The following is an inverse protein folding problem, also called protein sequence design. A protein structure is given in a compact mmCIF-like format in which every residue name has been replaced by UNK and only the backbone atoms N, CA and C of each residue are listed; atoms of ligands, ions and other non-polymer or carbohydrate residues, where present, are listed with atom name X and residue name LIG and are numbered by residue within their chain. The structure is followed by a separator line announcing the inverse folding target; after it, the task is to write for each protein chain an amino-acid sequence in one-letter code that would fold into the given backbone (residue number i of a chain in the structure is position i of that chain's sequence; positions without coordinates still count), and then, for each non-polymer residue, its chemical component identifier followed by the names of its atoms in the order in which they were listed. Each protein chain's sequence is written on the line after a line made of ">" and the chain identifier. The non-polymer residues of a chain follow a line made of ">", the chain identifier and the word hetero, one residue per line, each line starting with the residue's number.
data_IF_256958323189
#
_entry.id   IF_256958323189
#
_cell.length_a   1.000
_cell.length_b   1.000
_cell.length_c   1.000
_cell.angle_alpha   90.00
_cell.angle_beta   90.00
_cell.angle_gamma   90.00
#
_symmetry.space_group_name_H-M   'P 1'
#
loop_
_entity.id
_entity.type
_entity.pdbx_description
1 polymer ?
#
# COMPACT_ATOMS: atom_id res chain seq x y z
N UNK A 1 -2.05 -25.87 14.94
CA UNK A 1 -1.87 -25.98 13.89
C UNK A 1 -1.41 -24.55 13.37
N UNK A 2 -0.25 -24.55 12.54
CA UNK A 2 -0.27 -23.58 12.30
C UNK A 2 -0.94 -22.72 11.24
N UNK A 3 -1.05 -21.53 11.50
CA UNK A 3 -2.29 -20.78 10.49
C UNK A 3 -0.96 -19.65 10.21
N UNK A 4 -1.01 -19.62 8.34
CA UNK A 4 -0.67 -18.55 8.25
C UNK A 4 -1.42 -17.50 7.05
N UNK A 5 -2.02 -16.10 7.39
CA UNK A 5 -1.95 -15.07 6.74
C UNK A 5 -1.36 -14.78 5.50
N UNK A 6 -1.69 -14.95 4.51
CA UNK A 6 -1.53 -14.24 2.99
C UNK A 6 -2.43 -13.36 2.65
N UNK A 7 -1.49 -11.93 2.36
CA UNK A 7 -1.90 -11.04 2.10
C UNK A 7 -2.00 -10.37 0.35
N UNK A 8 -2.95 -10.41 -0.77
CA UNK A 8 -2.55 -10.17 -1.50
C UNK A 8 -3.28 -8.49 -2.06
N UNK A 9 -3.62 -8.03 -3.25
CA UNK A 9 -3.78 -6.74 -3.60
C UNK A 9 -4.93 -7.10 -3.94
N UNK A 10 -5.71 -8.26 -4.92
CA UNK A 10 -6.97 -7.87 -5.09
C UNK A 10 -7.33 -9.19 -4.96
N UNK A 11 -8.66 -9.34 -4.60
CA UNK A 11 -9.91 -10.21 -4.24
C UNK A 11 -9.81 -11.21 -5.23
N UNK A 12 -9.46 -11.44 -6.65
CA UNK A 12 -9.27 -12.30 -8.06
C UNK A 12 -8.06 -12.74 -7.66
N UNK A 13 -6.80 -12.28 -7.25
CA UNK A 13 -5.54 -12.82 -7.21
C UNK A 13 -5.82 -13.95 -5.38
N UNK A 14 -6.78 -12.98 -4.32
CA UNK A 14 -7.18 -14.00 -3.39
C UNK A 14 -7.58 -15.31 -3.82
N UNK A 15 -9.05 -15.59 -4.26
CA UNK A 15 -9.41 -16.62 -4.74
C UNK A 15 -8.86 -17.12 -6.17
N UNK A 16 -7.89 -16.77 -6.53
CA UNK A 16 -7.03 -17.59 -6.99
C UNK A 16 -5.65 -18.40 -6.73
N UNK A 17 -4.60 -17.92 -5.73
CA UNK A 17 -3.74 -18.16 -5.05
C UNK A 17 -4.49 -19.46 -4.06
N UNK A 18 -5.56 -18.58 -3.54
CA UNK A 18 -6.30 -19.84 -2.41
C UNK A 18 -6.49 -21.41 -3.37
N UNK A 19 -6.60 -21.90 -4.12
CA UNK A 19 -6.49 -22.77 -4.65
C UNK A 19 -5.63 -23.63 -4.18
N UNK A 20 -4.09 -23.28 -4.53
CA UNK A 20 -3.22 -23.74 -4.60
C UNK A 20 -2.30 -24.01 -3.24
N UNK A 21 -2.59 -23.37 -2.06
CA UNK A 21 -2.17 -22.94 -1.08
C UNK A 21 -2.99 -24.46 0.30
N UNK A 22 -2.21 -24.98 0.95
CA UNK A 22 -2.85 -25.73 1.85
C UNK A 22 -4.07 -25.32 2.93
N UNK A 23 -4.57 -26.13 2.97
CA UNK A 23 -5.71 -25.24 3.97
C UNK A 23 -5.82 -24.57 5.44
N UNK A 24 -4.52 -24.50 5.65
CA UNK A 24 -3.90 -23.76 6.73
C UNK A 24 -3.74 -22.47 6.67
N UNK A 25 -3.38 -21.64 5.07
CA UNK A 25 -3.46 -21.04 4.59
C UNK A 25 -4.58 -19.69 4.65
N UNK A 26 -4.81 -18.93 4.96
CA UNK A 26 -6.10 -18.25 5.12
C UNK A 26 -5.69 -16.85 3.85
N UNK A 27 -6.15 -16.41 3.03
CA UNK A 27 -5.74 -15.30 1.56
C UNK A 27 -6.64 -14.74 1.95
N UNK A 28 -6.38 -13.35 1.91
CA UNK A 28 -7.20 -12.37 2.24
C UNK A 28 -6.61 -10.93 1.03
N UNK A 29 -7.42 -9.98 0.46
CA UNK A 29 -7.02 -9.22 -0.10
C UNK A 29 -6.75 -7.69 0.65
N UNK A 30 -6.12 -6.84 0.28
CA UNK A 30 -5.82 -5.44 1.20
C UNK A 30 -6.72 -4.47 0.01
N UNK A 31 -7.37 -4.87 -1.24
CA UNK A 31 -8.17 -4.18 -2.17
C UNK A 31 -7.38 -3.06 -2.36
N UNK A 32 -6.00 -3.05 -2.81
CA UNK A 32 -4.58 -1.62 -3.27
C UNK A 32 -4.23 -1.60 -2.43
N UNK A 33 -3.76 0.06 -2.50
CA UNK A 33 -3.40 0.37 -0.54
C UNK A 33 -4.52 0.44 0.25
N UNK A 34 -3.81 0.46 1.10
CA UNK A 34 -4.64 0.73 3.10
C UNK A 34 -4.14 1.78 3.62
N UNK A 35 -3.78 2.91 2.83
CA UNK A 35 -3.60 3.86 3.09
C UNK A 35 -3.12 4.83 1.94
N UNK A 36 -3.27 6.37 2.33
CA UNK A 36 -3.22 7.56 0.84
C UNK A 36 -2.96 8.72 1.54
N UNK A 37 -2.03 9.32 0.66
CA UNK A 37 -2.06 11.02 1.35
C UNK A 37 -3.76 11.49 1.22
N UNK A 38 -4.14 12.57 1.71
CA UNK A 38 -5.26 12.76 1.99
C UNK A 38 -5.79 13.59 0.55
N UNK A 39 -7.16 13.19 0.05
CA UNK A 39 -7.56 13.59 -0.69
C UNK A 39 -8.31 15.02 -1.00
N UNK A 40 -8.88 15.48 -0.15
CA UNK A 40 -9.53 16.64 0.57
C UNK A 40 -9.36 16.88 1.42
N UNK A 41 -9.60 18.02 2.11
CA UNK A 41 -9.51 18.91 3.58
C UNK A 41 -10.31 17.85 4.39
N UNK A 42 -11.28 17.18 4.21
CA UNK A 42 -11.88 16.35 5.24
C UNK A 42 -11.57 15.03 5.58
N UNK A 43 -10.50 14.58 4.90
CA UNK A 43 -9.66 13.67 5.77
C UNK A 43 -7.97 14.16 6.20
N UNK A 44 -8.25 15.55 6.39
CA UNK A 44 -7.08 15.83 7.04
C UNK A 44 -7.16 15.96 8.56
N UNK A 45 -6.79 15.13 9.46
CA UNK A 45 -6.53 14.82 10.76
C UNK A 45 -6.74 16.50 11.50
N UNK A 46 -7.45 16.67 12.12
CA UNK A 46 -7.68 17.75 12.96
C UNK A 46 -5.90 17.96 13.77
N UNK A 47 -5.31 17.25 14.22
CA UNK A 47 -3.89 17.75 14.87
C UNK A 47 -2.87 18.42 13.70
N UNK A 48 -2.84 18.60 12.42
CA UNK A 48 -2.37 18.97 11.28
C UNK A 48 -3.26 20.03 10.75
N UNK A 49 -4.21 20.15 10.54
CA UNK A 49 -4.90 20.93 9.74
C UNK A 49 -4.79 22.41 9.76
N UNK A 50 -3.66 22.84 10.99
CA UNK A 50 -3.72 24.21 10.61
C UNK A 50 -2.11 24.48 10.06
N UNK A 51 -1.73 23.31 9.98
CA UNK A 51 -0.21 22.85 8.97
C UNK A 51 -0.51 23.70 7.51
N UNK A 52 0.13 24.40 7.01
CA UNK A 52 0.26 25.14 5.73
C UNK A 52 0.11 23.72 4.37
N UNK A 53 0.91 23.02 4.65
CA UNK A 53 1.72 22.04 3.76
C UNK A 53 0.26 20.44 4.10
N UNK A 54 -0.56 20.88 5.08
CA UNK A 54 -1.55 19.70 5.48
C UNK A 54 -2.67 20.03 4.16
N UNK A 55 -2.72 20.61 3.53
CA UNK A 55 -3.55 20.49 2.11
C UNK A 55 -2.61 20.18 1.08
N UNK A 56 -1.80 19.89 1.04
CA UNK A 56 -0.97 19.29 -0.10
C UNK A 56 -0.96 17.73 0.34
N UNK A 57 -0.54 17.06 2.14
CA UNK A 57 -0.43 16.45 2.84
C UNK A 57 0.81 15.29 2.80
N UNK A 58 1.47 16.28 2.25
CA UNK A 58 3.59 16.40 2.31
C UNK A 58 4.11 17.79 2.86
N UNK A 59 4.71 17.43 4.05
CA UNK A 59 5.38 18.12 5.17
C UNK A 59 6.86 18.65 4.46
N UNK A 60 6.77 20.28 3.70
CA UNK A 60 7.30 20.69 2.69
C UNK A 60 8.39 21.66 3.41
N UNK A 61 8.62 21.09 4.79
CA UNK A 61 9.60 21.97 5.91
C UNK A 61 9.92 21.13 6.84
N UNK A 62 10.22 20.40 6.46
CA UNK A 62 10.69 18.49 7.10
C UNK A 62 10.45 17.44 6.18
N UNK A 63 12.08 17.38 5.71
CA UNK A 63 12.10 16.51 4.66
C UNK A 63 10.82 15.71 3.56
N UNK A 64 9.83 16.39 3.44
CA UNK A 64 8.80 16.14 2.93
C UNK A 64 8.08 15.13 2.95
N UNK A 65 7.86 14.76 4.52
CA UNK A 65 7.29 13.86 4.95
C UNK A 65 5.81 13.73 4.75
N UNK A 66 5.38 12.50 4.11
CA UNK A 66 3.61 12.16 2.99
C UNK A 66 3.02 11.97 4.85
N UNK A 67 1.62 12.74 4.78
CA UNK A 67 0.59 12.77 5.99
C UNK A 67 0.25 11.54 5.20
N UNK A 68 0.19 10.14 6.01
CA UNK A 68 -0.88 8.96 5.12
C UNK A 68 -1.77 8.63 6.17
N UNK A 69 -2.72 8.69 5.79
CA UNK A 69 -4.53 7.92 6.06
C UNK A 69 -4.84 7.56 5.85
N UNK A 70 -5.80 6.32 6.59
CA UNK A 70 -6.41 4.95 6.14
C UNK A 70 -7.88 5.96 5.57
N UNK A 71 -8.15 5.75 4.49
CA UNK A 71 -9.64 6.63 3.71
C UNK A 71 -10.46 5.44 4.45
N UNK A 72 -11.76 6.46 4.90
CA UNK A 72 -12.61 5.79 5.20
C UNK A 72 -13.56 4.38 4.58
N UNK A 73 -13.28 4.48 3.03
CA UNK A 73 -13.56 3.26 2.35
C UNK A 73 -12.65 1.91 2.89
N UNK A 74 -11.33 1.87 2.82
CA UNK A 74 -10.70 1.64 3.62
C UNK A 74 -10.62 0.57 5.10
N UNK A 75 -11.18 1.01 5.71
CA UNK A 75 -11.44 1.35 7.22
C UNK A 75 -11.84 -0.36 7.11
N UNK A 76 -12.78 -0.46 6.66
CA UNK A 76 -13.42 -1.88 6.62
C UNK A 76 -12.46 -3.66 6.22
N UNK A 77 -12.00 -2.92 5.45
CA UNK A 77 -10.71 -3.64 5.10
C UNK A 77 -9.13 -4.01 5.82
N UNK A 78 -9.01 -2.55 6.44
CA UNK A 78 -8.10 -2.75 7.45
C UNK A 78 -8.63 -3.70 9.11
N UNK A 79 -9.36 -3.22 9.28
CA UNK A 79 -10.35 -4.32 10.40
C UNK A 79 -10.44 -6.04 10.06
N UNK A 80 -11.00 -6.01 8.73
CA UNK A 80 -10.85 -7.12 8.37
C UNK A 80 -9.50 -7.88 8.37
N UNK A 81 -8.32 -7.56 8.00
CA UNK A 81 -6.92 -7.49 7.80
C UNK A 81 -6.28 -7.89 9.36
N UNK A 82 -6.85 -7.29 9.97
CA UNK A 82 -6.20 -6.70 11.22
C UNK A 82 -6.79 -7.70 12.35
N UNK A 83 -8.46 -8.49 12.21
CA UNK A 83 -9.19 -9.37 12.80
C UNK A 83 -8.38 -10.90 12.24
N UNK A 84 -7.97 -11.22 11.25
CA UNK A 84 -7.44 -12.23 10.26
C UNK A 84 -5.82 -12.40 11.06
N UNK A 85 -5.40 -11.10 11.53
CA UNK A 85 -3.85 -11.52 11.96
C UNK A 85 -3.88 -12.11 13.41
N UNK A 86 -4.76 -11.66 14.07
CA UNK A 86 -4.92 -12.00 15.77
C UNK A 86 -4.65 -13.41 15.85
N UNK A 87 -5.24 -14.49 14.61
CA UNK A 87 -5.47 -16.33 14.75
C UNK A 87 -3.93 -16.42 14.16
N UNK A 88 -3.10 -15.61 13.48
CA UNK A 88 -2.29 -16.03 12.67
C UNK A 88 -0.74 -16.21 13.40
N UNK A 89 -0.64 -17.00 13.03
CA UNK A 89 1.27 -17.64 13.31
C UNK A 89 2.39 -16.95 12.68
N UNK A 90 1.94 -16.71 10.97
CA UNK A 90 2.60 -16.14 10.12
C UNK A 90 2.20 -15.28 9.46
N UNK A 91 2.64 -14.29 8.75
CA UNK A 91 2.10 -13.09 7.43
C UNK A 91 3.22 -13.19 6.58
N UNK A 92 2.29 -13.58 5.04
CA UNK A 92 3.05 -13.54 3.78
C UNK A 92 2.63 -12.09 3.41
N UNK A 93 3.20 -11.49 2.84
CA UNK A 93 2.49 -10.31 2.11
C UNK A 93 3.04 -11.03 0.25
N UNK A 94 2.46 -11.01 -0.03
CA UNK A 94 2.35 -11.80 -1.60
C UNK A 94 1.21 -11.02 -2.58
N UNK A 95 1.85 -9.20 -2.55
CA UNK A 95 1.76 -8.52 -3.29
C UNK A 95 2.77 -8.27 -4.63
N UNK A 96 2.14 -7.65 -5.96
CA UNK A 96 3.14 -7.86 -7.02
C UNK A 96 4.17 -7.62 -6.59
N UNK A 97 5.56 -8.14 -7.64
CA UNK A 97 6.80 -7.82 -7.84
C UNK A 97 7.04 -6.72 -8.87
N UNK A 98 6.67 -5.42 -8.12
CA UNK A 98 7.37 -4.34 -8.49
C UNK A 98 6.97 -3.86 -7.49
N UNK A 99 7.60 -2.01 -7.93
CA UNK A 99 7.32 -1.06 -6.30
C UNK A 99 6.32 -0.51 -5.73
N UNK A 100 5.02 -0.74 -7.13
CA UNK A 100 3.64 -0.67 -6.25
C UNK A 100 3.49 -1.80 -5.17
N UNK A 101 3.75 -2.95 -5.68
CA UNK A 101 3.35 -4.03 -4.68
C UNK A 101 4.36 -4.12 -3.46
N UNK A 102 5.80 -3.80 -3.19
CA UNK A 102 6.77 -3.16 -2.78
C UNK A 102 5.47 -2.14 -1.60
N UNK A 103 5.64 -1.03 -1.99
CA UNK A 103 4.90 0.10 -1.30
C UNK A 103 3.07 -0.27 -0.52
N UNK A 104 2.64 -1.26 -1.18
CA UNK A 104 1.49 -1.78 -0.83
C UNK A 104 2.00 -2.78 0.59
N UNK A 105 2.78 -3.03 0.32
CA UNK A 105 3.14 -4.51 1.49
C UNK A 105 3.64 -3.70 2.88
N UNK A 106 4.41 -2.67 2.42
CA UNK A 106 5.09 -1.89 3.57
C UNK A 106 3.82 -0.82 4.09
N UNK A 107 3.07 -0.42 3.33
CA UNK A 107 1.81 -0.11 4.24
C UNK A 107 1.25 -0.33 5.05
N UNK A 108 0.58 -2.05 4.39
CA UNK A 108 0.76 -3.60 5.19
C UNK A 108 1.18 -3.57 6.25
N UNK A 109 2.52 -3.18 6.58
CA UNK A 109 3.57 -3.83 7.86
C UNK A 109 3.13 -2.77 9.02
N UNK A 110 2.83 -1.17 8.27
CA UNK A 110 2.38 0.14 8.96
C UNK A 110 1.55 0.16 9.38
N UNK A 111 0.22 -0.16 8.99
CA UNK A 111 -1.16 -0.09 9.58
C UNK A 111 -1.27 -1.30 10.68
N UNK A 112 -0.79 -2.63 10.15
CA UNK A 112 -1.05 -4.18 10.64
C UNK A 112 -0.32 -4.25 11.97
N UNK A 113 1.33 -3.80 12.20
CA UNK A 113 2.04 -3.62 12.74
C UNK A 113 2.21 -5.36 13.51
N UNK A 114 2.08 -6.15 12.88
CA UNK A 114 2.65 -7.33 13.60
C UNK A 114 3.14 -8.10 14.03
N UNK A 115 3.00 -8.74 14.95
CA UNK A 115 3.96 -9.10 16.20
C UNK A 115 4.66 -10.45 15.82
N UNK A 116 3.99 -11.57 14.75
CA UNK A 116 4.76 -11.88 14.19
C UNK A 116 5.54 -12.28 12.66
N UNK A 117 6.29 -13.96 12.81
CA UNK A 117 7.07 -13.27 11.55
C UNK A 117 6.34 -13.12 10.08
N UNK A 118 6.81 -12.50 9.15
CA UNK A 118 6.46 -11.20 8.35
C UNK A 118 7.26 -11.52 7.24
N UNK A 119 7.10 -11.82 6.14
CA UNK A 119 8.09 -12.05 4.73
C UNK A 119 7.28 -11.43 3.31
N UNK A 120 7.90 -11.34 2.34
CA UNK A 120 7.19 -11.09 1.34
C UNK A 120 7.27 -12.90 0.57
N UNK A 121 6.60 -12.62 -0.02
CA UNK A 121 5.98 -14.21 -1.04
C UNK A 121 6.19 -13.58 -2.75
N UNK A 122 7.02 -13.56 -3.33
CA UNK A 122 7.09 -12.88 -4.93
C UNK A 122 7.41 -13.98 -5.66
N UNK A 123 6.12 -13.63 -6.73
CA UNK A 123 5.94 -14.72 -7.56
C UNK A 123 5.42 -14.24 -8.96
N UNK A 124 5.75 -14.40 -11.03
CA UNK A 124 5.94 -13.70 -11.63
C UNK A 124 4.48 -14.83 -12.42
N UNK A 125 4.08 -15.18 -11.75
CA UNK A 125 2.56 -16.08 -12.47
C UNK A 125 2.24 -16.58 -11.15
N UNK A 126 0.42 -17.06 -11.40
CA UNK A 126 -0.08 -17.60 -10.70
C UNK A 126 -0.63 -18.82 -11.08
N UNK A 127 0.42 -19.75 -11.26
CA UNK A 127 0.57 -21.44 -11.35
C UNK A 127 0.61 -21.69 -9.94
N UNK A 128 0.28 -23.49 -9.73
CA UNK A 128 0.86 -24.05 -8.79
C UNK A 128 2.73 -24.49 -8.37
N UNK A 129 3.01 -24.50 -9.62
CA UNK A 129 4.33 -24.66 -9.98
C UNK A 129 5.52 -22.90 -9.16
N UNK A 130 4.60 -22.01 -9.72
CA UNK A 130 5.50 -20.66 -8.93
C UNK A 130 4.51 -20.44 -7.72
N UNK A 131 3.32 -20.70 -6.75
CA UNK A 131 3.12 -20.67 -5.88
C UNK A 131 3.69 -21.12 -4.99
N UNK A 132 4.65 -22.54 -5.49
CA UNK A 132 5.00 -23.30 -4.26
C UNK A 132 6.24 -23.20 -4.07
N UNK A 133 7.17 -22.73 -5.68
CA UNK A 133 8.63 -22.38 -4.99
C UNK A 133 8.50 -20.53 -4.19
N UNK A 134 7.24 -19.88 -4.55
CA UNK A 134 7.62 -18.55 -3.50
C UNK A 134 7.25 -18.63 -2.30
N UNK A 135 6.51 -19.58 -1.83
CA UNK A 135 6.60 -20.36 -0.76
C UNK A 135 8.13 -20.77 0.06
N UNK A 136 8.46 -21.18 -0.72
CA UNK A 136 10.16 -21.88 -0.25
C UNK A 136 11.23 -20.41 -0.41
N UNK A 137 10.96 -19.77 -1.11
CA UNK A 137 11.67 -18.32 -1.18
C UNK A 137 10.80 -16.90 -0.95
N UNK A 138 10.72 -17.18 0.05
CA UNK A 138 10.28 -15.73 0.72
C UNK A 138 11.50 -15.05 1.03
N UNK A 139 11.49 -13.53 1.22
CA UNK A 139 12.57 -12.49 1.47
C UNK A 139 11.80 -11.51 2.05
N UNK A 140 12.39 -10.55 2.55
CA UNK A 140 12.30 -9.54 3.46
C UNK A 140 11.39 -8.27 2.14
N UNK A 141 10.99 -7.16 3.12
CA UNK A 141 10.65 -6.21 2.06
C UNK A 141 11.42 -5.60 1.45
N UNK A 142 12.00 -5.20 0.32
CA UNK A 142 12.87 -4.13 -0.47
C UNK A 142 12.47 -2.72 -0.36
N UNK A 143 13.10 -2.37 0.46
CA UNK A 143 12.90 -0.80 0.89
C UNK A 143 14.24 0.33 0.03
N UNK A 144 14.33 -0.25 -0.99
CA UNK A 144 14.79 0.21 -2.64
C UNK A 144 13.93 0.83 -3.42
N UNK A 145 12.93 -0.28 -3.67
CA UNK A 145 11.40 -0.20 -4.28
C UNK A 145 10.68 0.73 -3.30
N UNK A 146 10.64 0.50 -2.20
CA UNK A 146 9.41 1.12 -1.68
C UNK A 146 9.86 2.84 -1.70
N UNK A 147 11.03 3.24 -1.19
CA UNK A 147 11.45 4.41 -1.36
C UNK A 147 11.29 4.95 -2.47
N UNK A 148 11.53 4.26 -3.99
CA UNK A 148 11.45 4.77 -5.01
C UNK A 148 9.73 5.03 -5.02
N UNK A 149 8.79 4.07 -4.83
CA UNK A 149 7.50 4.39 -5.50
C UNK A 149 7.07 5.63 -4.04
N UNK A 150 7.22 5.62 -3.26
CA UNK A 150 6.81 6.67 -2.27
C UNK A 150 7.32 7.81 -2.67
N UNK A 151 8.73 8.33 -3.23
CA UNK A 151 9.32 9.47 -3.91
C UNK A 151 8.70 9.99 -5.13
N UNK A 152 8.19 8.94 -5.96
CA UNK A 152 7.45 9.34 -7.22
C UNK A 152 6.03 9.69 -6.87
N UNK A 153 5.06 8.97 -5.58
CA UNK A 153 4.06 9.45 -4.90
C UNK A 153 4.25 10.46 -4.07
N UNK A 154 5.15 11.15 -3.95
CA UNK A 154 5.47 12.77 -3.43
C UNK A 154 5.62 13.48 -4.34
N UNK A 155 6.52 13.52 -5.53
CA UNK A 155 6.49 13.77 -6.56
C UNK A 155 5.46 14.27 -7.26
N UNK A 156 4.87 13.26 -7.58
CA UNK A 156 3.44 13.49 -8.23
C UNK A 156 2.10 14.19 -7.62
N UNK A 157 2.36 14.18 -6.13
CA UNK A 157 1.62 15.17 -5.53
C UNK A 157 1.89 16.54 -5.39
N UNK A 158 3.13 16.97 -5.30
CA UNK A 158 4.09 17.82 -5.24
C UNK A 158 3.21 18.73 -6.99
N UNK A 159 3.86 18.13 -7.94
CA UNK A 159 3.51 18.62 -9.34
C UNK A 159 2.38 18.75 -9.23
N UNK A 160 1.34 18.01 -9.16
CA UNK A 160 -0.52 18.55 -9.24
C UNK A 160 -0.71 19.37 -8.66
N UNK A 161 -0.42 19.68 -7.17
CA UNK A 161 -0.92 20.53 -6.00
C UNK A 161 -0.24 22.08 -6.54
N UNK A 162 1.14 22.09 -6.61
CA UNK A 162 1.72 23.51 -6.84
C UNK A 162 1.96 24.03 -8.70
N UNK A 163 2.54 22.68 -8.92
CA UNK A 163 3.05 23.65 -10.56
C UNK A 163 1.55 23.58 -11.37
N UNK A 164 0.47 22.27 -11.59
CA UNK A 164 -0.54 22.07 -11.73
C UNK A 164 -1.59 23.59 -12.10
N UNK A 165 -1.51 24.52 -10.88
CA UNK A 165 -2.13 25.49 -10.48
C UNK A 165 -1.76 26.68 -11.28
N UNK A 166 -0.32 26.82 -11.15
CA UNK A 166 0.47 28.13 -11.64
C UNK A 166 0.47 27.66 -13.42
N UNK A 167 0.72 26.59 -13.50
CA UNK A 167 0.28 26.77 -14.92
C UNK A 167 -1.09 27.02 -15.80
N UNK A 168 -2.12 26.67 -14.75
CA UNK A 168 -3.46 26.66 -15.47
C UNK A 168 -3.51 28.25 -15.09
N UNK A 169 -2.81 29.11 -14.23
CA UNK A 169 -3.42 30.67 -14.37
C UNK A 169 -2.49 31.46 -15.36
N UNK A 170 -1.13 30.95 -15.81
CA UNK A 170 -0.05 31.35 -16.42
C UNK A 170 -0.26 31.00 -18.00
N UNK A 171 -0.66 29.89 -18.34
CA UNK A 171 -0.30 29.74 -19.62
C UNK A 171 -2.20 29.27 -20.29
N UNK A 172 -2.63 27.91 -19.96
CA UNK A 172 -3.59 27.79 -20.17
C UNK A 172 -4.86 27.00 -19.19
N UNK A 173 -6.02 27.05 -18.68
CA UNK A 173 -6.62 25.71 -18.30
C UNK A 173 -6.55 24.62 -18.34
N UNK A 174 -6.41 23.49 -17.47
CA UNK A 174 -5.80 22.36 -18.14
C UNK A 174 -5.01 21.86 -18.94
N UNK A 175 -3.73 22.94 -18.94
CA UNK A 175 -3.04 22.93 -19.99
C UNK A 175 -2.14 21.33 -19.75
N UNK A 176 -1.78 20.51 -18.73
CA UNK A 176 -1.40 19.56 -18.51
C UNK A 176 -1.98 18.40 -18.55
N UNK A 177 -3.38 18.38 -18.65
CA UNK A 177 -4.46 17.19 -19.29
C UNK A 177 -3.79 16.15 -20.64
N UNK A 178 -2.94 17.48 -21.43
CA UNK A 178 -2.56 17.24 -23.01
C UNK A 178 -1.23 16.53 -23.07
N UNK A 179 -0.85 16.37 -22.03
CA UNK A 179 1.06 15.63 -21.80
C UNK A 179 0.85 14.43 -21.56
#
# INVERSE_FOLDING_TARGET
>A
MDHTLVIVESPTKAKTIRKFLPSNYEVLASMGHVRDLPKGAAEIPAAVKKEKWSRIGVNTTEDFEPLYIVPKDKKKVVKELKDALKGANQLLLATDEDREGESISWHLMQILKPKIPTKRMVFHEITKKAINKALDQTREIDMELVQAQETRRILDRLFGYELSPLLWKKVAPLSLIHI
#
